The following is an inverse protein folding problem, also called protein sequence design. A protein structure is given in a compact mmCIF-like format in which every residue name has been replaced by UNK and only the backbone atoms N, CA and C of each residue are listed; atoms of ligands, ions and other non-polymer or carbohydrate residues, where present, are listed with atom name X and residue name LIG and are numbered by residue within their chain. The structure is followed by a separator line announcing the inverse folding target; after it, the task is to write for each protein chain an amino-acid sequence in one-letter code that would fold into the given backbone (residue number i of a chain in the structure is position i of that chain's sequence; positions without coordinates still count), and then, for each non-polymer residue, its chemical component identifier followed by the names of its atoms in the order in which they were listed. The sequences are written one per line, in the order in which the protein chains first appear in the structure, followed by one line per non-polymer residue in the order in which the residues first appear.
data_IF_041761102408
#
_entry.id   IF_041761102408
#
_cell.length_a   1.000
_cell.length_b   1.000
_cell.length_c   1.000
_cell.angle_alpha   90.00
_cell.angle_beta   90.00
_cell.angle_gamma   90.00
#
_symmetry.space_group_name_H-M   'P 1'
#
loop_
_entity.id
_entity.type
_entity.pdbx_description
1 polymer ?
#
# COMPACT_ATOMS: atom_id res chain seq x y z
N UNK A 1 2.93 -48.57 -55.34
CA UNK A 1 3.27 -47.82 -53.59
C UNK A 1 2.68 -47.19 -53.98
N UNK A 2 1.77 -46.92 -52.65
CA UNK A 2 1.13 -45.46 -51.76
C UNK A 2 2.08 -45.07 -50.86
N UNK A 3 2.96 -44.40 -50.57
CA UNK A 3 3.07 -43.36 -50.06
C UNK A 3 2.26 -42.82 -49.41
N UNK A 4 1.93 -42.88 -47.66
CA UNK A 4 1.33 -42.09 -46.95
C UNK A 4 2.02 -41.08 -46.82
N UNK A 5 1.94 -39.73 -47.11
CA UNK A 5 2.38 -38.64 -46.39
C UNK A 5 1.69 -38.33 -45.12
N UNK A 6 2.31 -38.11 -43.97
CA UNK A 6 1.94 -37.94 -42.71
C UNK A 6 1.83 -36.37 -42.81
N UNK A 7 0.47 -36.22 -42.30
CA UNK A 7 -0.39 -34.71 -42.64
C UNK A 7 0.57 -33.76 -41.29
N UNK A 8 0.80 -32.81 -41.58
CA UNK A 8 1.49 -31.66 -40.97
C UNK A 8 0.83 -31.05 -39.64
N UNK A 9 -0.42 -31.19 -40.04
CA UNK A 9 -1.35 -30.91 -39.48
C UNK A 9 -1.42 -30.82 -37.79
N UNK A 10 -1.13 -32.13 -37.20
CA UNK A 10 -0.67 -32.92 -35.85
C UNK A 10 -0.25 -32.10 -35.21
N UNK A 11 1.24 -31.56 -35.83
CA UNK A 11 1.68 -30.65 -34.82
C UNK A 11 1.60 -29.26 -34.50
N UNK A 12 0.95 -29.01 -35.41
CA UNK A 12 0.39 -27.64 -35.47
C UNK A 12 -0.65 -27.17 -34.72
N UNK A 13 -1.76 -28.66 -34.18
CA UNK A 13 -2.43 -27.99 -33.60
C UNK A 13 -2.13 -28.69 -31.77
N UNK A 14 -1.01 -29.05 -31.56
CA UNK A 14 -0.30 -29.49 -30.49
C UNK A 14 0.03 -27.99 -30.20
N UNK A 15 0.86 -27.11 -31.05
CA UNK A 15 1.97 -25.85 -30.52
C UNK A 15 0.93 -24.90 -30.44
N UNK A 16 -0.97 -24.72 -30.83
CA UNK A 16 -1.47 -24.40 -30.41
C UNK A 16 -2.20 -24.47 -29.25
N UNK A 17 -2.46 -25.80 -28.74
CA UNK A 17 -2.54 -26.03 -27.65
C UNK A 17 -1.88 -25.57 -26.49
N UNK A 18 -0.74 -25.93 -26.70
CA UNK A 18 0.66 -25.42 -26.30
C UNK A 18 0.54 -23.76 -25.76
N UNK A 19 0.63 -23.51 -26.77
CA UNK A 19 0.54 -21.46 -26.18
C UNK A 19 -1.07 -21.29 -25.95
N UNK A 20 -2.42 -21.62 -26.21
CA UNK A 20 -3.58 -20.93 -25.97
C UNK A 20 -3.47 -22.03 -24.27
N UNK A 21 -3.20 -22.98 -23.97
CA UNK A 21 -3.45 -23.51 -22.41
C UNK A 21 -2.30 -22.73 -21.39
N UNK A 22 -1.13 -22.10 -21.82
CA UNK A 22 -0.34 -21.71 -21.32
C UNK A 22 -0.57 -20.72 -20.55
N UNK A 23 -1.15 -20.00 -20.91
CA UNK A 23 -1.13 -18.53 -20.80
C UNK A 23 -2.57 -18.48 -19.90
N UNK A 24 -3.19 -19.45 -19.68
CA UNK A 24 -4.28 -19.34 -18.89
C UNK A 24 -3.86 -19.74 -17.12
N UNK A 25 -2.72 -20.10 -17.25
CA UNK A 25 -2.37 -20.49 -16.02
C UNK A 25 -1.36 -19.09 -15.07
N UNK A 26 -1.14 -18.22 -15.66
CA UNK A 26 -0.42 -17.11 -15.27
C UNK A 26 -1.51 -16.69 -13.62
N UNK A 27 -0.66 -17.01 -12.72
CA UNK A 27 -1.73 -16.16 -11.77
C UNK A 27 -1.62 -14.37 -11.73
N UNK A 28 -3.02 -14.14 -11.85
CA UNK A 28 -2.70 -12.72 -11.59
C UNK A 28 -1.62 -11.87 -10.37
N UNK A 29 -0.56 -11.25 -10.52
CA UNK A 29 0.51 -10.61 -9.89
C UNK A 29 -0.59 -10.37 -8.63
N UNK A 30 -0.49 -10.97 -7.39
CA UNK A 30 -0.50 -10.25 -6.08
C UNK A 30 -0.06 -9.09 -5.89
N UNK A 31 -0.43 -8.11 -6.50
CA UNK A 31 0.55 -6.54 -6.30
C UNK A 31 0.42 -6.57 -4.89
N UNK A 32 1.81 -6.47 -4.40
CA UNK A 32 2.05 -6.41 -3.03
C UNK A 32 2.32 -4.70 -2.79
N UNK A 33 1.40 -4.38 -1.50
CA UNK A 33 1.75 -3.09 -0.97
C UNK A 33 3.10 -3.13 -0.59
N UNK A 34 3.83 -2.15 -0.90
CA UNK A 34 5.05 -1.66 -0.12
C UNK A 34 4.68 -0.70 1.08
N UNK A 35 5.63 -0.91 2.30
CA UNK A 35 4.97 -0.14 3.52
C UNK A 35 6.47 -0.07 3.99
N UNK A 36 6.84 1.32 4.97
CA UNK A 36 7.54 1.86 5.89
C UNK A 36 7.47 0.43 7.15
N UNK A 37 8.34 -0.34 7.03
CA UNK A 37 8.31 -1.22 8.65
C UNK A 37 9.79 -0.53 9.74
N UNK A 38 8.61 -0.44 10.60
CA UNK A 38 10.11 0.69 11.51
C UNK A 38 9.26 0.36 13.14
N UNK A 39 10.09 0.18 13.91
CA UNK A 39 9.55 0.12 15.09
C UNK A 39 10.00 0.95 16.13
N UNK A 40 9.70 2.06 17.05
CA UNK A 40 10.32 2.55 18.30
C UNK A 40 9.92 2.10 19.42
N UNK A 41 10.32 1.11 19.81
CA UNK A 41 10.01 1.27 20.92
C UNK A 41 11.36 1.19 22.26
N UNK A 42 10.32 2.57 23.03
CA UNK A 42 10.75 3.25 24.42
C UNK A 42 11.51 2.20 25.60
N UNK A 43 10.79 1.51 25.24
CA UNK A 43 11.11 0.01 26.07
C UNK A 43 12.58 -0.99 26.12
N UNK A 44 13.93 -0.12 26.61
CA UNK A 44 15.07 -0.41 26.70
C UNK A 44 16.24 0.93 25.24
N UNK A 45 15.46 1.47 25.12
CA UNK A 45 15.87 2.53 23.76
C UNK A 45 16.86 2.03 22.45
N UNK A 46 16.09 0.56 22.65
CA UNK A 46 16.75 -0.07 21.28
C UNK A 46 16.20 0.43 19.99
N UNK A 47 16.35 1.36 19.52
CA UNK A 47 15.75 1.44 18.27
C UNK A 47 16.14 0.77 17.04
N UNK A 48 15.24 0.40 16.43
CA UNK A 48 15.22 -0.46 15.29
C UNK A 48 14.83 -0.47 13.77
N UNK A 49 16.04 -0.23 12.94
CA UNK A 49 16.08 0.49 11.93
C UNK A 49 15.06 0.33 11.11
N UNK A 50 14.46 1.06 10.71
CA UNK A 50 13.14 1.31 9.29
C UNK A 50 13.87 0.59 7.53
N UNK A 51 13.40 -0.40 7.67
CA UNK A 51 13.15 -1.02 6.51
C UNK A 51 12.19 -0.80 5.29
N UNK A 52 12.67 -1.12 4.17
CA UNK A 52 10.88 -1.39 3.05
C UNK A 52 10.99 -2.62 3.29
N UNK A 53 9.47 -2.72 3.49
CA UNK A 53 8.80 -4.31 3.49
C UNK A 53 7.79 -4.41 2.55
N UNK A 54 7.40 -5.23 2.03
CA UNK A 54 5.73 -5.88 1.30
C UNK A 54 4.95 -6.29 2.08
N UNK A 55 4.17 -5.68 2.38
CA UNK A 55 2.81 -6.23 3.01
C UNK A 55 2.45 -7.12 1.45
N UNK A 56 2.38 -8.80 2.22
CA UNK A 56 1.86 -9.89 1.33
C UNK A 56 0.06 -9.21 1.17
N UNK A 57 -0.94 -9.75 -0.01
CA UNK A 57 -1.90 -10.14 -0.11
C UNK A 57 -3.46 -9.59 0.64
N UNK A 58 -3.10 -10.33 2.18
CA UNK A 58 -3.46 -10.86 3.14
C UNK A 58 -3.36 -9.66 4.44
N UNK A 59 -2.14 -8.95 4.01
CA UNK A 59 -2.28 -7.33 5.07
C UNK A 59 -2.53 -5.79 4.28
N UNK A 60 -3.16 -6.05 3.42
CA UNK A 60 -3.29 -4.45 2.69
C UNK A 60 -3.48 -3.42 3.06
N UNK A 61 -3.12 -2.96 4.13
CA UNK A 61 -3.14 -1.56 4.37
C UNK A 61 -1.68 -1.34 4.87
N UNK A 62 -0.84 -0.37 4.83
CA UNK A 62 0.28 0.22 5.55
C UNK A 62 -0.36 0.72 6.96
N UNK A 63 0.52 0.74 7.57
CA UNK A 63 0.00 1.08 9.28
C UNK A 63 1.05 2.19 9.89
N UNK A 64 0.76 3.09 10.98
CA UNK A 64 1.45 3.68 11.56
C UNK A 64 0.66 4.05 13.21
N UNK A 65 0.78 3.23 13.80
CA UNK A 65 0.59 3.04 15.62
C UNK A 65 1.97 4.33 16.07
N UNK A 66 0.95 5.18 16.52
CA UNK A 66 1.55 5.98 17.90
C UNK A 66 0.83 5.80 19.25
N UNK A 67 2.26 5.61 19.95
CA UNK A 67 1.70 5.20 21.47
C UNK A 67 2.25 6.26 22.03
N UNK A 68 1.12 6.57 22.95
CA UNK A 68 1.24 7.82 23.72
C UNK A 68 0.56 7.85 24.93
N UNK A 69 1.12 7.75 26.23
CA UNK A 69 0.50 7.56 27.39
C UNK A 69 1.17 8.35 28.39
N UNK A 70 0.48 9.27 28.88
CA UNK A 70 1.13 10.62 30.28
C UNK A 70 1.68 9.49 31.49
N UNK A 71 0.99 8.27 31.50
CA UNK A 71 1.56 7.53 32.80
C UNK A 71 2.40 6.75 32.64
N UNK A 72 2.81 6.59 31.19
CA UNK A 72 3.58 5.39 30.92
C UNK A 72 4.57 5.88 29.78
N UNK A 73 5.11 6.97 30.18
CA UNK A 73 6.24 7.64 29.14
C UNK A 73 7.42 6.48 28.25
N UNK A 74 7.71 5.54 29.18
CA UNK A 74 8.48 4.70 28.51
C UNK A 74 8.17 3.79 27.77
N UNK A 75 7.17 4.12 27.10
CA UNK A 75 6.03 2.86 26.05
C UNK A 75 5.97 4.00 25.38
N UNK A 76 6.27 5.18 25.18
CA UNK A 76 5.80 6.52 23.88
C UNK A 76 6.52 6.07 22.79
N UNK A 77 6.24 6.09 21.55
CA UNK A 77 7.14 5.73 20.33
C UNK A 77 6.08 5.62 19.46
N UNK A 78 6.52 4.95 18.11
CA UNK A 78 5.43 5.10 17.01
C UNK A 78 6.56 3.36 16.55
N UNK A 79 5.12 2.96 15.47
CA UNK A 79 5.40 1.64 14.55
C UNK A 79 4.96 1.82 13.60
N UNK A 80 5.90 1.41 12.42
CA UNK A 80 5.16 1.48 10.94
C UNK A 80 5.08 -0.14 10.53
N UNK A 81 3.94 -0.92 9.63
CA UNK A 81 4.30 -1.89 9.33
C UNK A 81 2.79 -2.36 8.19
N UNK A 82 2.85 -3.13 8.54
CA UNK A 82 1.19 -4.08 7.71
C UNK A 82 0.44 -4.30 8.30
N UNK A 83 -0.64 -4.07 8.74
CA UNK A 83 -2.15 -4.58 9.08
C UNK A 83 -3.20 -4.60 8.57
N UNK A 84 -3.65 -5.47 8.60
CA UNK A 84 -5.23 -5.49 8.15
C UNK A 84 -6.24 -5.17 9.09
N UNK A 85 -6.11 -5.88 10.33
CA UNK A 85 -6.79 -6.41 11.63
C UNK A 85 -7.39 -4.53 11.96
N UNK A 86 -6.04 -3.87 12.46
CA UNK A 86 -6.74 -2.75 13.31
C UNK A 86 -6.79 -1.70 11.84
N UNK A 87 -6.93 -2.12 10.54
CA UNK A 87 -7.49 -1.26 9.36
C UNK A 87 -8.58 -1.69 9.12
N UNK A 88 -9.86 -2.36 9.67
CA UNK A 88 -11.14 -3.21 9.33
C UNK A 88 -11.79 -1.57 9.58
N UNK A 89 -12.56 -1.35 7.95
CA UNK A 89 -13.41 -0.06 8.03
C UNK A 89 -13.04 1.58 8.43
N UNK A 90 -11.72 2.00 7.74
CA UNK A 90 -10.92 2.75 7.40
C UNK A 90 -11.72 3.33 6.51
N UNK A 91 -11.97 5.11 7.15
CA UNK A 91 -13.08 5.91 5.94
C UNK A 91 -14.57 5.57 6.47
N UNK A 92 -14.50 4.69 7.46
CA UNK A 92 -16.18 4.71 7.92
C UNK A 92 -16.28 5.45 9.64
N UNK A 93 -16.82 5.28 9.96
CA UNK A 93 -17.23 6.20 11.47
C UNK A 93 -16.11 5.49 12.60
N UNK A 94 -15.91 6.82 13.16
CA UNK A 94 -14.78 7.48 14.15
C UNK A 94 -13.27 7.15 13.59
N UNK A 95 -13.28 6.74 12.39
CA UNK A 95 -11.80 7.55 11.58
C UNK A 95 -11.94 8.67 10.93
N UNK A 96 -10.70 9.38 11.01
CA UNK A 96 -10.66 10.89 10.64
C UNK A 96 -10.18 10.47 8.91
N UNK A 97 -10.77 11.19 8.03
CA UNK A 97 -10.27 11.92 6.70
C UNK A 97 -8.95 11.59 6.52
N UNK A 98 -8.15 11.49 7.07
CA UNK A 98 -6.53 10.92 6.65
C UNK A 98 -6.55 8.97 6.91
N UNK A 99 -7.45 8.74 7.54
CA UNK A 99 -7.42 7.59 7.54
C UNK A 99 -6.87 7.09 9.56
N UNK A 100 -6.78 8.30 9.97
CA UNK A 100 -6.32 8.28 11.72
C UNK A 100 -7.75 7.71 12.23
N UNK A 101 -7.16 7.24 13.30
CA UNK A 101 -8.52 6.66 14.50
C UNK A 101 -7.75 6.71 15.87
N UNK A 102 -8.22 7.47 16.97
CA UNK A 102 -7.71 7.00 18.16
C UNK A 102 -8.12 5.50 18.83
N UNK A 103 -6.81 5.10 19.59
CA UNK A 103 -6.98 3.88 20.15
C UNK A 103 -6.40 3.49 21.23
N UNK A 104 -7.00 3.32 22.57
CA UNK A 104 -6.91 3.40 23.74
C UNK A 104 -5.45 1.94 24.09
N UNK A 105 -5.31 1.13 23.03
CA UNK A 105 -4.54 -0.27 23.00
C UNK A 105 -3.17 0.54 22.63
N UNK A 106 -3.19 1.94 22.25
CA UNK A 106 -1.91 2.19 21.78
C UNK A 106 -1.19 3.10 23.16
N UNK A 107 -2.28 3.75 24.25
CA UNK A 107 -2.02 4.62 25.55
C UNK A 107 -3.24 5.48 25.02
N UNK A 108 -3.57 6.40 26.18
CA UNK A 108 -4.41 7.44 26.93
C UNK A 108 -4.71 8.23 25.20
N UNK A 109 -3.58 8.78 24.49
CA UNK A 109 -3.80 9.24 23.80
C UNK A 109 -3.16 9.21 22.36
N UNK A 110 -2.99 7.72 22.26
CA UNK A 110 -2.50 6.70 21.09
C UNK A 110 -3.47 6.90 20.02
N UNK A 111 -2.80 6.88 18.88
CA UNK A 111 -3.57 6.44 17.72
C UNK A 111 -3.09 5.71 16.43
N UNK A 112 -4.06 5.03 15.50
CA UNK A 112 -3.43 4.51 14.34
C UNK A 112 -4.15 5.35 13.10
N UNK A 113 -3.16 5.00 12.19
CA UNK A 113 -3.36 5.48 10.42
C UNK A 113 -3.45 4.25 10.03
N UNK A 114 -4.19 4.54 8.91
CA UNK A 114 -4.29 3.55 7.79
C UNK A 114 -3.99 4.06 6.48
N UNK A 115 -3.73 3.35 5.43
CA UNK A 115 -3.36 3.70 4.34
C UNK A 115 -3.04 2.86 3.00
N UNK A 116 -3.48 2.84 1.89
CA UNK A 116 -4.02 1.51 1.11
C UNK A 116 -2.75 2.45 -0.56
N UNK A 117 -2.42 3.34 0.08
CA UNK A 117 -1.10 3.18 -1.40
C UNK A 117 0.71 3.07 -0.45
N UNK A 118 1.68 2.21 -1.94
CA UNK A 118 2.54 2.51 -1.56
C UNK A 118 3.49 3.53 -0.41
N UNK A 119 4.12 3.12 0.46
CA UNK A 119 5.12 3.92 1.40
C UNK A 119 4.08 4.80 1.88
N UNK A 120 2.64 5.06 2.09
CA UNK A 120 1.70 6.14 2.37
C UNK A 120 2.28 6.38 4.45
N UNK A 121 2.47 5.43 4.88
CA UNK A 121 2.79 5.22 6.52
C UNK A 121 4.14 6.20 6.62
N UNK A 122 5.28 6.69 5.56
CA UNK A 122 6.22 7.62 6.09
C UNK A 122 5.92 8.62 6.40
N UNK A 123 4.85 9.39 5.16
CA UNK A 123 4.96 10.87 5.69
C UNK A 123 3.99 11.22 7.00
N UNK A 124 4.34 12.36 7.85
CA UNK A 124 3.37 12.98 8.56
C UNK A 124 2.18 13.32 7.94
N UNK A 125 0.82 12.81 7.97
CA UNK A 125 0.03 13.15 7.43
C UNK A 125 -0.43 14.47 7.27
N UNK A 126 -0.36 15.32 7.79
CA UNK A 126 -0.25 16.74 7.92
C UNK A 126 0.23 17.48 7.01
N UNK A 127 0.05 17.06 5.46
CA UNK A 127 1.02 17.83 4.59
C UNK A 127 0.24 17.29 3.31
N UNK A 128 -0.71 16.92 2.92
CA UNK A 128 -1.05 16.67 1.42
C UNK A 128 -2.41 17.98 1.10
N UNK A 129 -2.83 18.57 1.88
CA UNK A 129 -3.94 19.76 1.12
C UNK A 129 -4.00 20.68 0.77
N UNK A 130 -2.59 21.59 0.30
CA UNK A 130 -2.08 22.41 -0.37
C UNK A 130 -1.33 22.65 -1.56
N UNK A 131 -0.69 21.26 -2.21
CA UNK A 131 -0.23 21.26 -3.42
C UNK A 131 -1.05 21.56 -4.74
N UNK A 132 -2.67 21.06 -4.46
CA UNK A 132 -3.06 20.74 -5.65
C UNK A 132 -3.67 22.34 -5.98
N UNK A 133 -3.57 23.46 -5.37
CA UNK A 133 -4.37 24.41 -5.49
C UNK A 133 -4.04 25.95 -6.79
N UNK A 134 -2.18 25.02 -6.69
CA UNK A 134 -2.03 26.22 -7.56
C UNK A 134 -1.39 26.48 -8.72
N UNK A 135 -1.47 25.13 -9.50
CA UNK A 135 -1.16 25.07 -10.70
C UNK A 135 -1.93 25.27 -11.99
N UNK A 136 -2.97 25.85 -11.60
CA UNK A 136 -4.37 26.20 -12.42
C UNK A 136 -4.94 27.73 -12.98
N UNK A 137 -4.30 28.51 -12.68
CA UNK A 137 -4.29 29.84 -13.44
C UNK A 137 -3.33 30.12 -14.14
N UNK A 138 -1.87 29.07 -14.92
CA UNK A 138 -1.20 29.94 -15.95
C UNK A 138 -1.45 29.50 -17.12
N UNK A 139 -2.50 28.39 -17.35
CA UNK A 139 -3.25 28.15 -18.73
C UNK A 139 -4.04 29.18 -19.13
N UNK A 140 -4.88 29.64 -18.51
CA UNK A 140 -5.82 31.07 -19.28
C UNK A 140 -4.82 32.41 -19.83
N UNK A 141 -3.42 32.59 -19.22
CA UNK A 141 -3.06 33.72 -20.24
C UNK A 141 -2.31 33.48 -21.10
N UNK A 142 -2.47 32.32 -21.42
CA UNK A 142 -1.83 32.21 -23.29
C UNK A 142 -2.84 31.88 -23.96
N UNK A 143 -4.26 31.58 -24.01
CA UNK A 143 -5.29 31.84 -24.79
C UNK A 143 -5.80 33.02 -24.54
N UNK A 144 -5.22 34.17 -24.22
CA UNK A 144 -5.64 35.47 -24.20
C UNK A 144 -4.54 36.02 -25.06
N UNK A 145 -3.81 35.95 -24.99
CA UNK A 145 -2.58 36.98 -26.15
C UNK A 145 -2.66 36.01 -27.45
N UNK A 146 -3.92 35.25 -27.89
CA UNK A 146 -4.05 34.88 -29.33
C UNK A 146 -5.47 34.93 -29.96
N UNK A 147 -5.74 36.13 -28.96
CA UNK A 147 -7.06 36.45 -29.78
C UNK A 147 -7.26 38.11 -30.07
#
# INVERSE_FOLDING_TARGET
MVVRGRSPSSALTLFLLFHYGFWLITPSAVSALECFNFHDFSEEGKQRTITRGFCGASNGYCVKAVYSDERHRSKNGFSLGCDKTDCVGVGGNGWSSDGCKHNEDYGSEGMICCCTTDLCNGVPQSCVSLVNSLIFPSLLMVTLRLM
#
